data_IF_706136160799
#
_entry.id   IF_706136160799
#
_cell.length_a   1.000
_cell.length_b   1.000
_cell.length_c   1.000
_cell.angle_alpha   90.00
_cell.angle_beta   90.00
_cell.angle_gamma   90.00
#
_symmetry.space_group_name_H-M   'P 1'
#
loop_
_entity.id
_entity.type
_entity.pdbx_description
1 polymer ?
#
# COMPACT_ATOMS: atom_id res chain seq x y z
N UNK A 1 15.26 15.50 -28.48
CA UNK A 1 14.88 15.57 -26.77
C UNK A 1 13.30 14.30 -26.49
N UNK A 2 13.73 13.19 -25.88
CA UNK A 2 12.98 12.66 -25.33
C UNK A 2 13.26 11.66 -24.34
N UNK A 3 13.73 12.78 -23.33
CA UNK A 3 13.98 12.12 -21.96
C UNK A 3 13.39 12.46 -20.74
N UNK A 4 12.08 13.19 -21.35
CA UNK A 4 11.04 13.57 -20.12
C UNK A 4 10.10 12.61 -19.71
N UNK A 5 9.89 11.63 -20.62
CA UNK A 5 8.94 10.00 -20.10
C UNK A 5 9.51 9.03 -19.08
N UNK A 6 11.07 9.50 -18.65
CA UNK A 6 11.49 8.30 -17.49
C UNK A 6 11.27 9.06 -15.76
N UNK A 7 11.08 10.33 -16.33
CA UNK A 7 11.05 11.89 -15.05
C UNK A 7 9.64 11.07 -13.92
N UNK A 8 8.68 10.84 -14.69
CA UNK A 8 7.31 10.52 -13.77
C UNK A 8 7.07 9.75 -12.76
N UNK A 9 8.11 8.34 -13.55
CA UNK A 9 8.17 7.46 -11.97
C UNK A 9 8.67 7.19 -10.75
N UNK A 10 9.65 8.57 -10.73
CA UNK A 10 10.71 8.92 -9.47
C UNK A 10 10.00 10.34 -8.49
N UNK A 11 8.93 10.94 -9.35
CA UNK A 11 8.83 12.27 -8.75
C UNK A 11 7.83 11.61 -7.17
N UNK A 12 7.20 10.88 -7.63
CA UNK A 12 5.90 11.11 -6.91
C UNK A 12 6.22 10.17 -5.48
N UNK A 13 6.90 9.49 -5.43
CA UNK A 13 7.43 8.73 -4.36
C UNK A 13 8.52 9.57 -3.30
N UNK A 14 9.25 10.61 -3.63
CA UNK A 14 9.82 11.50 -3.04
C UNK A 14 9.12 12.28 -2.64
N UNK A 15 7.76 12.68 -3.08
CA UNK A 15 6.49 13.94 -3.09
C UNK A 15 5.99 13.09 -2.18
N UNK A 16 5.58 11.90 -1.63
CA UNK A 16 4.50 11.03 -0.44
C UNK A 16 5.67 10.35 0.49
N UNK A 17 7.45 10.17 0.26
CA UNK A 17 7.91 10.38 1.71
C UNK A 17 8.28 11.98 2.45
N UNK A 18 7.81 12.89 1.41
CA UNK A 18 8.03 14.60 2.18
C UNK A 18 6.79 14.69 2.81
N UNK A 19 5.70 14.24 1.96
CA UNK A 19 4.28 14.38 2.34
C UNK A 19 4.21 13.53 4.17
N UNK A 20 4.39 12.32 4.11
CA UNK A 20 4.46 11.48 5.15
C UNK A 20 5.66 12.03 6.60
N UNK A 21 6.61 12.20 6.02
CA UNK A 21 7.58 12.83 6.89
C UNK A 21 6.62 14.91 7.45
N UNK A 22 5.86 15.52 6.71
CA UNK A 22 5.51 16.56 7.32
C UNK A 22 3.93 16.09 7.84
N UNK A 23 3.70 14.94 7.31
CA UNK A 23 2.68 14.74 8.10
C UNK A 23 2.61 14.12 9.87
N UNK A 24 3.84 13.02 9.62
CA UNK A 24 4.59 13.24 10.99
C UNK A 24 5.18 13.94 11.76
N UNK A 25 5.43 15.05 11.75
CA UNK A 25 5.80 16.00 12.62
C UNK A 25 4.62 17.26 12.77
N UNK A 26 3.51 17.14 12.31
CA UNK A 26 2.35 17.90 12.49
C UNK A 26 1.25 16.84 13.57
N UNK A 27 1.49 15.69 13.55
CA UNK A 27 0.61 14.43 14.00
C UNK A 27 0.98 14.62 16.26
N UNK A 28 2.05 15.37 16.18
CA UNK A 28 2.59 15.69 17.96
C UNK A 28 2.64 14.64 18.60
N UNK A 29 3.87 14.86 19.66
CA UNK A 29 3.70 13.83 20.70
C UNK A 29 2.60 13.42 21.97
N UNK A 30 1.53 12.21 21.39
CA UNK A 30 0.68 12.79 21.71
C UNK A 30 -0.72 11.31 21.79
N UNK A 31 -0.70 11.39 20.19
CA UNK A 31 -1.61 10.01 19.85
C UNK A 31 -1.04 8.55 20.05
N UNK A 32 -1.84 7.71 20.77
CA UNK A 32 -1.51 6.36 20.96
C UNK A 32 -0.66 6.24 19.73
N UNK A 33 0.68 5.14 20.01
CA UNK A 33 2.06 5.18 19.30
C UNK A 33 1.38 3.97 17.97
N UNK A 34 0.52 4.51 16.70
CA UNK A 34 0.36 3.69 15.73
C UNK A 34 1.57 3.51 15.38
N UNK A 35 1.71 2.23 14.93
CA UNK A 35 3.12 1.70 14.30
C UNK A 35 3.54 2.56 13.22
N UNK A 36 4.64 2.97 12.95
CA UNK A 36 4.97 3.80 11.51
C UNK A 36 4.47 3.00 9.80
N UNK A 37 3.86 3.19 9.03
CA UNK A 37 3.76 2.51 7.97
C UNK A 37 4.84 1.90 7.75
N UNK A 38 4.90 0.92 6.25
CA UNK A 38 5.72 -0.05 6.46
C UNK A 38 6.52 0.89 5.10
N UNK A 39 7.61 0.44 4.38
CA UNK A 39 7.71 0.99 3.31
C UNK A 39 6.98 0.24 2.22
N UNK A 40 6.30 0.45 1.07
CA UNK A 40 5.40 -0.15 0.02
C UNK A 40 5.82 -0.03 -1.29
N UNK A 41 6.66 -0.94 -2.15
CA UNK A 41 7.30 -1.10 -3.66
C UNK A 41 6.56 -1.35 -3.99
N UNK A 42 6.11 -1.57 -4.97
CA UNK A 42 5.23 -2.43 -6.14
C UNK A 42 6.27 -1.90 -7.55
N UNK A 43 6.15 -2.93 -7.96
CA UNK A 43 6.36 -2.39 -9.72
C UNK A 43 5.68 -2.15 -10.63
N UNK A 44 4.24 -1.26 -10.18
CA UNK A 44 3.34 -1.13 -11.28
C UNK A 44 3.37 0.44 -10.89
N UNK A 45 2.78 1.70 -12.13
CA UNK A 45 2.59 2.76 -11.80
C UNK A 45 1.39 2.65 -10.79
N UNK A 46 1.85 3.91 -9.46
CA UNK A 46 0.46 3.77 -8.43
C UNK A 46 0.53 5.81 -8.27
N UNK A 47 -0.22 6.08 -9.04
CA UNK A 47 -0.70 7.44 -9.29
C UNK A 47 -2.03 7.99 -9.77
N UNK A 48 -2.47 8.84 -9.88
CA UNK A 48 -3.97 9.76 -10.35
C UNK A 48 -3.47 10.09 -12.02
N UNK A 49 -3.65 9.29 -12.93
CA UNK A 49 -3.63 10.04 -14.36
C UNK A 49 -3.81 11.33 -14.69
N UNK A 50 -3.86 12.36 -15.49
CA UNK A 50 -3.77 13.94 -15.71
C UNK A 50 -5.39 13.60 -16.78
N UNK A 51 -5.60 12.57 -17.35
CA UNK A 51 -6.73 12.14 -18.13
C UNK A 51 -7.76 11.96 -17.18
N UNK A 52 -7.58 11.14 -15.82
CA UNK A 52 -8.55 11.18 -14.66
C UNK A 52 -8.97 12.02 -14.00
N UNK A 53 -7.96 12.47 -12.94
CA UNK A 53 -8.16 13.53 -12.05
C UNK A 53 -7.62 14.77 -13.10
N UNK A 54 -7.85 15.95 -14.00
CA UNK A 54 -7.51 16.79 -14.85
C UNK A 54 -6.69 17.86 -13.78
N UNK A 55 -7.64 18.37 -12.64
CA UNK A 55 -7.45 19.31 -11.82
C UNK A 55 -6.49 19.22 -10.68
N UNK A 56 -5.10 19.95 -10.99
CA UNK A 56 -4.11 19.66 -10.03
C UNK A 56 -4.03 19.75 -8.38
N UNK A 57 -5.03 20.74 -8.16
CA UNK A 57 -5.26 20.98 -6.24
C UNK A 57 -5.82 20.08 -6.01
N UNK A 58 -6.70 19.30 -7.18
CA UNK A 58 -7.60 18.41 -6.74
C UNK A 58 -7.39 16.87 -6.56
N UNK A 59 -6.21 16.81 -7.20
CA UNK A 59 -4.98 15.90 -7.38
C UNK A 59 -4.35 15.51 -5.88
N UNK A 60 -3.88 16.86 -5.24
CA UNK A 60 -3.08 17.10 -4.22
C UNK A 60 -3.73 16.88 -3.00
N UNK A 61 -5.37 17.02 -2.85
CA UNK A 61 -6.05 17.16 -2.21
C UNK A 61 -6.01 15.70 -1.82
N UNK A 62 -6.41 15.09 -2.73
CA UNK A 62 -6.84 13.51 -2.44
C UNK A 62 -5.53 12.47 -1.88
N UNK A 63 -4.03 12.61 -2.57
CA UNK A 63 -2.76 12.29 -1.97
C UNK A 63 -2.96 12.60 -0.85
N UNK A 64 -3.00 14.15 -0.31
CA UNK A 64 -2.87 14.63 1.17
C UNK A 64 -3.75 13.61 2.34
N UNK A 65 -5.11 13.19 1.47
CA UNK A 65 -5.76 12.75 1.91
C UNK A 65 -5.37 11.12 2.22
N UNK A 66 -4.70 10.57 1.05
CA UNK A 66 -4.61 8.78 1.29
C UNK A 66 -3.07 8.69 2.07
N UNK A 67 -1.96 9.88 1.95
CA UNK A 67 -1.24 9.67 2.76
C UNK A 67 -1.57 9.89 4.46
N UNK A 68 -2.45 10.47 4.72
CA UNK A 68 -3.39 10.78 6.23
C UNK A 68 -3.87 9.82 6.52
N UNK A 69 -4.65 8.50 5.49
CA UNK A 69 -5.77 8.22 6.02
C UNK A 69 -4.86 6.59 7.00
N UNK A 70 -5.84 6.31 8.09
CA UNK A 70 -4.95 5.37 9.11
C UNK A 70 -5.72 4.21 9.37
N UNK A 71 -7.11 4.37 8.37
CA UNK A 71 -8.11 2.62 8.11
C UNK A 71 -8.37 2.60 7.01
N UNK A 72 -7.97 1.14 6.09
CA UNK A 72 -8.67 0.71 5.49
C UNK A 72 -10.09 1.22 5.02
N UNK A 73 -11.04 1.48 5.51
CA UNK A 73 -12.59 2.12 5.04
C UNK A 73 -12.18 4.06 5.55
N UNK A 74 -11.34 4.70 5.24
CA UNK A 74 -11.12 5.91 4.90
C UNK A 74 -10.65 5.52 3.37
N UNK A 75 -10.17 4.78 2.86
CA UNK A 75 -9.59 4.52 1.53
C UNK A 75 -10.35 4.01 0.67
N UNK A 76 -11.05 3.16 1.30
CA UNK A 76 -12.77 2.78 0.28
C UNK A 76 -13.55 4.09 0.43
N UNK A 77 -13.60 5.08 1.20
CA UNK A 77 -14.75 5.75 1.11
C UNK A 77 -13.99 7.04 0.16
N UNK A 78 -12.39 6.67 -0.08
CA UNK A 78 -11.89 7.99 -1.47
C UNK A 78 -12.01 6.92 -2.68
N UNK A 79 -11.71 5.84 -2.76
CA UNK A 79 -12.81 5.25 -4.23
C UNK A 79 -13.47 5.30 -4.35
N UNK A 80 -14.92 4.86 -3.35
CA UNK A 80 -15.77 5.63 -3.98
C UNK A 80 -16.29 7.11 -4.21
N UNK A 81 -15.39 8.18 -3.32
CA UNK A 81 -15.81 9.63 -4.32
C UNK A 81 -15.25 9.86 -5.79
N UNK A 82 -13.84 9.16 -5.96
CA UNK A 82 -13.24 8.93 -7.04
C UNK A 82 -14.03 8.64 -7.84
N UNK A 83 -14.64 7.03 -8.06
CA UNK A 83 -16.15 6.50 -8.68
C UNK A 83 -16.88 7.43 -9.08
N UNK A 84 -17.40 8.56 -8.32
CA UNK A 84 -18.57 9.12 -7.88
C UNK A 84 -18.28 10.32 -9.13
N UNK A 85 -17.08 10.87 -8.81
CA UNK A 85 -17.04 12.13 -9.27
C UNK A 85 -16.17 12.00 -10.77
N UNK A 86 -15.25 11.07 -10.90
CA UNK A 86 -14.64 10.52 -12.00
C UNK A 86 -14.88 9.21 -12.98
N UNK A 87 -15.45 9.08 -12.62
CA UNK A 87 -15.52 7.51 -12.89
C UNK A 87 -15.17 6.28 -12.89
N UNK A 88 -15.11 5.16 -13.39
CA UNK A 88 -14.41 4.12 -13.53
C UNK A 88 -12.20 4.13 -12.73
N UNK A 89 -12.03 3.52 -12.32
CA UNK A 89 -10.94 3.60 -11.78
C UNK A 89 -9.73 3.15 -12.77
N UNK A 90 -8.90 4.37 -13.28
CA UNK A 90 -7.92 3.53 -14.41
C UNK A 90 -6.82 2.63 -13.20
N UNK A 91 -5.93 1.58 -13.92
CA UNK A 91 -5.21 0.42 -13.52
C UNK A 91 -4.18 1.24 -12.12
N UNK A 92 -3.86 2.40 -12.73
CA UNK A 92 -2.77 3.06 -12.02
C UNK A 92 -2.93 3.66 -10.87
N UNK A 93 -5.09 4.36 -10.51
CA UNK A 93 -5.70 4.72 -9.51
C UNK A 93 -5.78 3.64 -8.69
N UNK A 94 -6.10 2.14 -9.38
CA UNK A 94 -6.24 1.12 -8.42
C UNK A 94 -5.29 0.62 -7.33
N UNK A 95 -4.03 1.31 -8.17
CA UNK A 95 -2.65 0.65 -7.85
C UNK A 95 -2.40 1.67 -6.38
N UNK A 96 -2.43 3.21 -6.78
CA UNK A 96 -2.15 4.03 -5.89
C UNK A 96 -3.44 3.25 -4.54
N UNK A 97 -4.55 3.42 -4.57
CA UNK A 97 -5.69 2.85 -3.93
C UNK A 97 -4.96 1.65 -2.70
N UNK A 98 -4.65 0.58 -3.66
CA UNK A 98 -3.67 -0.57 -3.28
C UNK A 98 -2.80 -0.33 -2.15
N UNK A 99 -1.90 0.31 -2.31
CA UNK A 99 -0.90 1.13 -1.76
C UNK A 99 -0.72 1.63 -0.71
N UNK A 100 -2.29 2.89 -0.53
CA UNK A 100 -2.21 3.15 0.63
C UNK A 100 -2.98 2.29 1.72
N UNK A 101 -3.91 1.08 0.67
CA UNK A 101 -4.66 0.12 1.57
C UNK A 101 -3.30 -1.16 2.56
N UNK A 102 -2.48 -1.50 2.00
CA UNK A 102 -1.39 -2.04 2.31
C UNK A 102 -0.43 -1.44 3.43
N UNK A 103 -0.08 0.21 2.94
CA UNK A 103 0.49 0.92 4.37
C UNK A 103 -0.23 1.17 5.43
N UNK A 104 -1.69 0.89 5.48
CA UNK A 104 -2.56 0.84 6.49
C UNK A 104 -2.49 -0.55 7.39
N UNK A 105 -2.82 -1.23 6.53
CA UNK A 105 -2.77 -2.80 7.00
C UNK A 105 -1.83 -3.57 7.60
N UNK A 106 -0.46 -3.16 6.58
CA UNK A 106 0.90 -3.38 6.77
C UNK A 106 1.53 -2.67 8.57
N UNK A 107 0.75 -1.36 8.79
CA UNK A 107 1.31 -1.06 10.12
C UNK A 107 0.75 -1.36 11.02
N UNK A 108 -0.76 -1.75 10.70
CA UNK A 108 -1.32 -2.43 11.58
C UNK A 108 -0.79 -4.14 12.61
N UNK A 109 -0.65 -4.58 11.01
CA UNK A 109 0.60 -5.84 11.19
C UNK A 109 1.98 -6.27 11.82
N UNK A 110 2.24 -4.91 11.73
CA UNK A 110 3.72 -4.68 12.11
C UNK A 110 4.45 -4.77 11.24
N UNK A 111 4.38 -4.71 9.97
CA UNK A 111 4.79 -5.20 8.70
C UNK A 111 6.09 -3.78 8.61
N UNK A 112 6.99 -3.49 8.26
CA UNK A 112 8.41 -2.94 8.09
C UNK A 112 8.89 -2.12 6.57
N UNK A 113 8.64 -3.48 5.87
CA UNK A 113 8.77 -3.81 4.13
C UNK A 113 7.43 -4.80 3.36
N UNK A 114 6.85 -3.89 2.34
CA UNK A 114 5.95 -4.75 1.95
C UNK A 114 6.96 -4.46 0.29
N UNK A 115 7.27 -5.60 -0.57
CA UNK A 115 7.44 -5.37 -1.74
C UNK A 115 6.85 -6.25 -2.66
N UNK A 116 6.17 -5.67 -4.11
CA UNK A 116 5.88 -7.01 -4.51
C UNK A 116 6.34 -6.60 -6.12
N UNK A 117 6.86 -7.95 -6.70
CA UNK A 117 7.52 -7.92 -8.19
C UNK A 117 6.53 -9.34 -8.76
N UNK A 118 6.13 -8.89 -9.72
CA UNK A 118 5.59 -9.28 -10.93
C UNK A 118 4.29 -10.42 -9.68
N UNK A 119 4.60 -11.78 -9.61
CA UNK A 119 3.59 -12.75 -9.22
C UNK A 119 4.14 -12.90 -7.77
N UNK A 120 5.16 -12.32 -7.22
CA UNK A 120 6.22 -12.84 -6.03
C UNK A 120 5.57 -11.24 -5.13
N UNK A 121 5.51 -11.73 -4.03
CA UNK A 121 5.83 -10.16 -2.93
C UNK A 121 6.85 -10.94 -1.99
N UNK A 122 7.33 -9.40 -0.76
CA UNK A 122 8.08 -9.94 0.21
C UNK A 122 7.20 -9.09 1.36
N UNK A 123 7.01 -9.82 2.86
CA UNK A 123 6.26 -9.02 3.99
C UNK A 123 7.61 -9.07 4.88
N UNK A 124 8.27 -7.43 5.52
CA UNK A 124 9.16 -8.40 6.08
C UNK A 124 8.66 -7.30 7.36
N UNK A 125 8.54 -7.72 8.38
CA UNK A 125 8.00 -8.01 9.64
C UNK A 125 8.59 -6.96 10.89
N UNK A 126 8.65 -6.25 11.55
CA UNK A 126 9.52 -5.33 12.34
C UNK A 126 10.31 -6.39 13.47
N UNK A 127 11.49 -6.22 13.67
CA UNK A 127 11.93 -7.20 14.77
C UNK A 127 11.01 -6.95 16.37
N UNK A 128 10.95 -8.03 16.46
CA UNK A 128 10.14 -8.06 17.94
C UNK A 128 8.44 -8.40 17.68
N UNK A 129 8.08 -8.21 16.20
CA UNK A 129 6.58 -8.28 16.24
C UNK A 129 6.54 -10.25 15.78
N UNK A 130 5.87 -10.30 16.63
CA UNK A 130 4.93 -11.69 16.64
C UNK A 130 3.50 -11.68 15.80
N UNK A 131 3.44 -12.03 14.86
CA UNK A 131 2.19 -12.09 13.76
C UNK A 131 1.55 -13.27 14.14
N UNK A 132 0.22 -13.16 13.99
CA UNK A 132 -0.55 -14.43 14.11
C UNK A 132 -0.70 -15.40 12.94
N UNK A 133 0.16 -16.26 12.85
CA UNK A 133 0.77 -16.98 11.77
C UNK A 133 -0.31 -17.64 11.28
N UNK A 134 -1.20 -18.34 11.81
CA UNK A 134 -2.40 -19.18 11.81
C UNK A 134 -3.46 -18.22 10.98
N UNK A 135 -3.48 -17.41 11.74
CA UNK A 135 -4.76 -16.36 10.84
C UNK A 135 -4.08 -16.25 9.39
N UNK A 136 -2.99 -15.18 9.64
CA UNK A 136 -1.97 -14.77 8.42
C UNK A 136 -1.73 -16.11 7.08
N UNK A 137 -1.50 -17.07 7.73
CA UNK A 137 -1.36 -18.59 6.69
C UNK A 137 -2.77 -18.78 6.33
N UNK A 138 -3.90 -19.08 6.79
CA UNK A 138 -5.46 -18.80 6.22
C UNK A 138 -5.70 -17.81 5.42
N UNK A 139 -5.67 -16.41 5.79
CA UNK A 139 -5.77 -15.43 5.04
C UNK A 139 -5.08 -15.53 3.79
N UNK A 140 -3.73 -15.68 3.63
CA UNK A 140 -2.76 -15.99 2.24
C UNK A 140 -3.83 -16.83 1.63
N UNK A 141 -4.12 -18.27 2.00
CA UNK A 141 -4.25 -19.44 1.11
C UNK A 141 -5.84 -18.96 0.80
N UNK A 142 -6.72 -18.14 1.13
CA UNK A 142 -8.12 -18.32 0.59
C UNK A 142 -7.94 -16.99 -0.45
N UNK A 143 -6.68 -16.74 -0.99
CA UNK A 143 -6.50 -15.83 -2.02
C UNK A 143 -5.05 -16.37 -2.93
N UNK A 144 -5.12 -17.76 -2.58
CA UNK A 144 -4.37 -18.46 -3.87
C UNK A 144 -2.73 -17.51 -3.42
N UNK A 145 -1.94 -17.36 -2.45
CA UNK A 145 -1.16 -16.81 -2.37
C UNK A 145 -0.11 -17.86 -1.42
N UNK A 146 1.23 -19.00 -1.93
CA UNK A 146 1.85 -19.62 -1.20
C UNK A 146 2.66 -18.71 -0.25
N UNK A 147 2.95 -19.09 1.23
CA UNK A 147 3.90 -18.57 1.84
C UNK A 147 5.12 -19.52 2.12
N UNK A 148 6.49 -18.69 2.25
CA UNK A 148 8.04 -18.89 2.08
C UNK A 148 8.00 -18.57 3.49
N UNK A 149 8.69 -18.94 4.34
CA UNK A 149 9.55 -18.28 5.69
C UNK A 149 11.29 -18.33 5.12
N UNK A 150 11.43 -17.23 4.69
CA UNK A 150 13.05 -16.70 4.29
C UNK A 150 13.50 -16.64 5.42
N UNK A 151 13.09 -16.21 6.64
CA UNK A 151 13.98 -15.74 7.41
C UNK A 151 12.96 -15.43 9.21
N UNK A 152 13.82 -15.91 9.86
CA UNK A 152 12.42 -15.92 11.10
C UNK A 152 12.95 -14.64 12.30
N UNK A 153 14.32 -13.70 12.18
CA UNK A 153 14.36 -12.63 12.75
C UNK A 153 15.33 -11.55 11.96
N UNK A 154 14.54 -10.62 11.87
CA UNK A 154 13.25 -10.52 11.26
C UNK A 154 12.20 -11.19 10.63
N UNK A 155 11.33 -11.33 10.98
CA UNK A 155 10.57 -12.56 10.24
C UNK A 155 10.37 -12.05 8.85
N UNK A 156 10.48 -12.45 7.57
CA UNK A 156 10.41 -12.66 6.40
C UNK A 156 9.71 -13.15 5.57
N UNK A 157 8.91 -13.24 5.03
CA UNK A 157 8.08 -14.22 4.17
C UNK A 157 7.82 -13.99 2.75
N UNK A 158 8.26 -14.92 1.86
CA UNK A 158 8.38 -14.58 0.58
C UNK A 158 6.75 -15.56 0.40
N UNK A 159 6.05 -14.42 -0.68
CA UNK A 159 4.80 -15.30 -0.66
C UNK A 159 4.51 -15.15 -2.67
N UNK A 160 4.46 -16.14 -3.27
CA UNK A 160 4.08 -16.60 -4.44
C UNK A 160 2.83 -16.89 -4.86
N UNK A 161 2.33 -15.67 -6.12
CA UNK A 161 0.75 -16.18 -6.26
C UNK A 161 0.75 -17.40 -7.24
N UNK A 162 -0.59 -18.42 -7.24
CA UNK A 162 -0.27 -19.49 -7.31
C UNK A 162 -1.63 -19.92 -8.32
N UNK A 163 -2.39 -18.92 -8.05
CA UNK A 163 -3.47 -18.24 -9.45
C UNK A 163 -4.57 -17.36 -8.80
N UNK A 164 -5.46 -17.69 -9.40
CA UNK A 164 -6.84 -16.21 -8.88
C UNK A 164 -6.50 -15.30 -9.18
N UNK A 165 -7.06 -13.73 -8.48
CA UNK A 165 -6.79 -12.55 -9.14
C UNK A 165 -5.51 -11.96 -9.19
N UNK A 166 -4.84 -11.19 -9.49
CA UNK A 166 -3.51 -10.39 -9.34
C UNK A 166 -3.20 -10.19 -7.78
N UNK A 167 -1.47 -10.14 -7.95
CA UNK A 167 -0.98 -10.50 -6.24
C UNK A 167 -1.60 -9.28 -5.52
N UNK A 168 -1.62 -8.18 -5.99
CA UNK A 168 -2.03 -7.02 -5.04
C UNK A 168 -2.96 -6.83 -4.24
N UNK A 169 -4.36 -6.82 -5.42
CA UNK A 169 -5.63 -7.18 -4.38
C UNK A 169 -5.65 -8.16 -3.11
N UNK A 170 -4.95 -9.22 -4.10
CA UNK A 170 -4.77 -10.11 -3.32
C UNK A 170 -4.01 -10.25 -2.24
N UNK A 171 -2.89 -9.84 -1.89
CA UNK A 171 -2.56 -9.33 -0.80
C UNK A 171 -3.47 -8.36 0.08
N UNK A 172 -3.96 -7.25 -0.41
CA UNK A 172 -4.54 -6.47 -0.11
C UNK A 172 -5.59 -7.30 1.10
N UNK A 173 -6.15 -8.21 0.49
CA UNK A 173 -7.70 -8.91 1.26
C UNK A 173 -6.91 -9.82 1.90
N UNK A 174 -5.59 -10.27 1.97
CA UNK A 174 -5.26 -11.57 2.56
C UNK A 174 -4.66 -10.61 3.72
N UNK A 175 -4.77 -8.97 3.70
CA UNK A 175 -4.21 -8.57 4.98
C UNK A 175 -4.61 -8.03 5.62
N UNK A 176 -5.95 -7.42 4.93
CA UNK A 176 -6.93 -7.01 5.67
C UNK A 176 -7.96 -7.93 6.71
N UNK A 177 -8.02 -9.35 6.04
CA UNK A 177 -8.80 -10.41 7.11
C UNK A 177 -7.71 -11.19 8.12
N UNK A 178 -5.99 -10.72 7.81
CA UNK A 178 -5.45 -11.04 8.81
C UNK A 178 -5.32 -10.08 10.14
N UNK A 179 -5.41 -8.55 9.75
CA UNK A 179 -5.05 -7.20 10.57
C UNK A 179 -6.66 -7.62 11.71
#
# INVERSE_FOLDING_TARGET
>A
AEQSGHAHAVGFDLYMRWLEETVRSLRGQGVTAQPAPPDVVLDRPAHLPDGYVPDDDVKLDLYRRLARALAPGEIDGLRDELRERFGPLPAEAETLLHMAQLRVLGAALGLQHVLVRGDEARLTFRPGTQPKLTGLTSALDDVQLAAEVRRTVPLSLRLLRLGGEPIVPALVRALQKAA
#
